data_IF_664362432247
#
_entry.id   IF_664362432247
#
_cell.length_a   1.000
_cell.length_b   1.000
_cell.length_c   1.000
_cell.angle_alpha   90.00
_cell.angle_beta   90.00
_cell.angle_gamma   90.00
#
_symmetry.space_group_name_H-M   'P 1'
#
loop_
_entity.id
_entity.type
_entity.pdbx_description
1 polymer ?
#
# COMPACT_ATOMS: atom_id res chain seq x y z
N UNK A 1 -59.33 45.37 -40.83
CA UNK A 1 -58.37 44.50 -39.73
C UNK A 1 -59.37 43.18 -39.92
N UNK A 2 -57.89 42.53 -40.50
CA UNK A 2 -58.62 41.00 -40.43
C UNK A 2 -58.21 39.88 -39.78
N UNK A 3 -59.63 38.95 -39.31
CA UNK A 3 -58.60 38.48 -38.12
C UNK A 3 -57.84 37.60 -38.18
N UNK A 4 -56.85 37.10 -37.16
CA UNK A 4 -56.25 36.24 -37.43
C UNK A 4 -56.88 34.99 -36.95
N UNK A 5 -56.29 33.88 -37.25
CA UNK A 5 -57.21 32.54 -37.28
C UNK A 5 -56.50 31.73 -35.93
N UNK A 6 -57.80 31.61 -35.47
CA UNK A 6 -57.61 30.86 -33.91
C UNK A 6 -56.10 29.72 -33.63
N UNK A 7 -56.59 28.85 -34.52
CA UNK A 7 -55.19 28.02 -34.77
C UNK A 7 -53.96 28.25 -34.83
N UNK A 8 -53.41 29.28 -35.21
CA UNK A 8 -51.67 29.52 -35.10
C UNK A 8 -51.26 30.09 -33.90
N UNK A 9 -52.34 30.26 -32.92
CA UNK A 9 -52.27 30.52 -31.49
C UNK A 9 -51.92 29.22 -30.38
N UNK A 10 -52.63 28.20 -31.28
CA UNK A 10 -52.56 27.07 -30.19
C UNK A 10 -51.29 26.02 -30.73
N UNK A 11 -50.68 26.31 -31.81
CA UNK A 11 -49.10 25.48 -32.24
C UNK A 11 -48.92 25.99 -31.57
N UNK A 12 -48.33 27.74 -31.23
CA UNK A 12 -47.22 28.43 -30.40
C UNK A 12 -47.38 27.57 -28.79
N UNK A 13 -48.15 27.39 -28.41
CA UNK A 13 -48.67 27.02 -27.12
C UNK A 13 -48.10 25.70 -26.98
N UNK A 14 -48.08 24.89 -27.92
CA UNK A 14 -48.08 23.56 -27.95
C UNK A 14 -46.66 22.98 -27.66
N UNK A 15 -45.98 23.94 -28.54
CA UNK A 15 -44.48 24.25 -28.75
C UNK A 15 -43.67 24.49 -27.80
N UNK A 16 -44.33 25.21 -26.58
CA UNK A 16 -43.56 25.87 -25.44
C UNK A 16 -43.53 24.86 -24.54
N UNK A 17 -44.50 23.56 -24.34
CA UNK A 17 -44.52 23.06 -23.55
C UNK A 17 -43.76 21.50 -23.23
N UNK A 18 -42.89 21.34 -24.71
CA UNK A 18 -42.09 20.55 -25.22
C UNK A 18 -40.67 20.74 -24.78
N UNK A 19 -40.25 21.63 -24.15
CA UNK A 19 -39.12 22.45 -23.65
C UNK A 19 -38.85 22.40 -22.70
N UNK A 20 -39.40 21.80 -21.80
CA UNK A 20 -38.73 21.60 -20.06
C UNK A 20 -38.85 19.88 -19.65
N UNK A 21 -38.62 18.99 -20.66
CA UNK A 21 -38.43 17.70 -20.24
C UNK A 21 -36.58 17.28 -21.04
N UNK A 22 -35.59 18.12 -20.37
CA UNK A 22 -34.14 18.23 -20.43
C UNK A 22 -34.27 16.85 -19.84
N UNK A 23 -34.05 15.80 -20.44
CA UNK A 23 -33.22 14.60 -19.50
C UNK A 23 -32.02 15.15 -18.33
N UNK A 24 -32.35 15.42 -17.45
CA UNK A 24 -31.36 15.38 -16.33
C UNK A 24 -30.03 14.37 -16.54
N UNK A 25 -29.04 14.32 -17.15
CA UNK A 25 -27.98 13.49 -17.43
C UNK A 25 -28.03 13.10 -15.81
N UNK A 26 -27.66 12.00 -15.26
CA UNK A 26 -27.11 11.43 -14.39
C UNK A 26 -25.98 12.14 -13.94
N UNK A 27 -25.56 12.74 -12.76
CA UNK A 27 -24.65 13.53 -12.59
C UNK A 27 -23.81 12.40 -12.36
N UNK A 28 -22.66 12.08 -12.96
CA UNK A 28 -21.66 10.89 -12.90
C UNK A 28 -21.54 10.71 -11.36
N UNK A 29 -21.69 9.70 -10.68
CA UNK A 29 -21.71 9.46 -9.59
C UNK A 29 -19.72 9.63 -9.27
N UNK A 30 -19.60 10.56 -8.24
CA UNK A 30 -17.89 11.26 -7.95
C UNK A 30 -17.94 9.65 -7.54
N UNK A 31 -16.62 9.14 -7.87
CA UNK A 31 -15.66 7.78 -8.24
C UNK A 31 -14.29 8.60 -7.31
N UNK A 32 -14.00 7.91 -6.14
CA UNK A 32 -12.39 8.07 -5.70
C UNK A 32 -11.77 6.78 -5.98
N UNK A 33 -10.42 6.83 -6.67
CA UNK A 33 -10.41 5.63 -6.95
C UNK A 33 -8.41 5.62 -5.92
N UNK A 34 -8.46 4.89 -5.47
CA UNK A 34 -7.03 4.69 -5.14
C UNK A 34 -5.98 3.18 -5.12
N UNK A 35 -4.52 3.72 -4.66
CA UNK A 35 -4.00 2.21 -5.08
C UNK A 35 -2.69 2.49 -4.60
N UNK A 36 -2.21 1.19 -3.93
CA UNK A 36 -0.59 1.37 -3.03
C UNK A 36 -0.58 0.44 -2.11
N UNK A 37 0.05 0.64 -1.30
CA UNK A 37 0.22 0.13 0.07
C UNK A 37 -0.87 -1.18 0.28
N UNK A 38 -0.06 -2.47 0.77
CA UNK A 38 -1.03 -3.52 1.24
C UNK A 38 -1.68 -3.52 2.42
N UNK A 39 -1.05 -3.42 3.16
CA UNK A 39 -1.22 -3.39 4.98
C UNK A 39 -2.48 -2.30 5.01
N UNK A 40 -2.53 -1.33 4.74
CA UNK A 40 -3.66 -0.15 5.09
C UNK A 40 -5.19 -1.04 4.40
N UNK A 41 -4.84 -2.00 3.45
CA UNK A 41 -6.40 -2.15 2.84
C UNK A 41 -7.52 -3.08 3.27
N UNK A 42 -7.68 -3.89 4.60
CA UNK A 42 -8.81 -3.87 5.62
C UNK A 42 -9.29 -3.05 6.37
N UNK A 43 -8.29 -1.98 6.86
CA UNK A 43 -9.20 -0.43 7.01
C UNK A 43 -9.72 0.35 6.30
N UNK A 44 -8.83 0.54 4.95
CA UNK A 44 -9.60 1.45 4.41
C UNK A 44 -10.74 1.03 3.10
N UNK A 45 -11.40 -0.63 3.20
CA UNK A 45 -12.38 -1.11 2.75
C UNK A 45 -13.40 -0.77 3.52
N UNK A 46 -12.73 -0.88 4.90
CA UNK A 46 -14.41 -0.72 6.13
C UNK A 46 -14.71 0.89 5.96
N UNK A 47 -13.51 1.92 5.70
CA UNK A 47 -13.97 3.03 5.62
C UNK A 47 -14.66 3.30 3.69
N UNK A 48 -14.25 2.66 3.13
CA UNK A 48 -14.99 3.06 2.05
C UNK A 48 -16.68 2.58 1.75
N UNK A 49 -16.50 1.32 2.60
CA UNK A 49 -18.12 0.91 3.05
C UNK A 49 -18.74 2.14 3.78
N UNK A 50 -18.36 2.82 4.65
CA UNK A 50 -19.14 3.96 5.86
C UNK A 50 -18.61 5.19 5.03
N UNK A 51 -18.19 5.31 4.56
CA UNK A 51 -18.25 6.19 3.71
C UNK A 51 -19.12 6.69 1.94
N UNK A 52 -19.09 5.30 1.61
CA UNK A 52 -20.30 5.49 1.04
C UNK A 52 -22.02 5.16 1.42
N UNK A 53 -21.90 4.85 2.74
CA UNK A 53 -23.64 4.94 3.16
C UNK A 53 -23.80 6.12 3.44
N UNK A 54 -22.91 6.81 3.97
CA UNK A 54 -22.75 8.69 4.53
C UNK A 54 -23.29 9.14 3.03
N UNK A 55 -22.23 9.21 2.82
CA UNK A 55 -22.28 10.44 1.41
C UNK A 55 -22.71 9.82 -0.02
N UNK A 56 -23.06 8.12 -0.79
CA UNK A 56 -23.29 7.98 -1.91
C UNK A 56 -22.29 7.65 -2.33
N UNK A 57 -20.65 8.48 -2.34
CA UNK A 57 -19.85 8.35 -2.90
C UNK A 57 -19.44 6.95 -3.10
N UNK A 58 -18.46 6.30 -3.90
CA UNK A 58 -18.08 5.26 -4.25
C UNK A 58 -16.84 5.54 -4.03
N UNK A 59 -15.84 5.19 -3.31
CA UNK A 59 -14.21 4.44 -2.79
C UNK A 59 -13.75 3.14 -2.90
N UNK A 60 -12.51 3.06 -4.46
CA UNK A 60 -12.22 1.78 -4.14
C UNK A 60 -10.91 1.81 -4.39
N UNK A 61 -10.02 0.80 -4.08
CA UNK A 61 -8.63 0.24 -3.74
C UNK A 61 -7.87 -0.88 -3.83
N UNK A 62 -7.10 -0.37 -4.85
CA UNK A 62 -6.15 -1.65 -4.80
C UNK A 62 -4.75 -2.12 -4.06
N UNK A 63 -4.63 -3.04 -3.72
CA UNK A 63 -3.59 -3.32 -2.72
C UNK A 63 -2.38 -3.76 -3.70
N UNK A 64 -1.72 -2.93 -4.80
CA UNK A 64 -0.62 -3.28 -5.34
C UNK A 64 0.43 -3.07 -5.11
N UNK A 65 0.99 -3.21 -3.61
CA UNK A 65 2.11 -2.85 -3.08
C UNK A 65 2.11 -1.15 -3.57
N UNK A 66 3.24 -0.42 -2.54
CA UNK A 66 3.46 0.80 -2.14
C UNK A 66 4.24 1.41 -3.51
N UNK A 67 5.33 0.66 -4.02
CA UNK A 67 5.56 1.02 -5.52
C UNK A 67 4.71 1.04 -6.52
N UNK A 68 4.07 0.33 -6.46
CA UNK A 68 2.67 0.74 -7.44
C UNK A 68 1.60 1.71 -7.55
N UNK A 69 1.34 1.62 -6.25
CA UNK A 69 1.11 3.16 -5.70
C UNK A 69 1.08 4.69 -6.32
N UNK A 70 2.63 4.67 -6.25
CA UNK A 70 3.74 6.23 -6.07
C UNK A 70 3.54 6.01 -7.51
N UNK A 71 3.72 4.92 -8.46
CA UNK A 71 3.86 5.29 -10.00
C UNK A 71 2.32 5.44 -10.42
N UNK A 72 1.20 5.21 -9.89
CA UNK A 72 0.09 5.55 -10.26
C UNK A 72 -0.55 6.50 -9.81
N UNK A 73 -0.26 7.15 -8.77
CA UNK A 73 -0.51 8.69 -8.47
C UNK A 73 0.52 9.36 -9.36
N UNK A 74 1.69 9.34 -9.59
CA UNK A 74 2.44 9.93 -10.82
C UNK A 74 2.05 10.00 -11.94
N UNK A 75 1.41 9.27 -12.62
CA UNK A 75 1.00 9.09 -13.83
C UNK A 75 -0.65 9.70 -13.54
N UNK A 76 -0.98 10.35 -12.86
CA UNK A 76 -2.25 10.15 -12.47
C UNK A 76 -3.28 9.26 -12.55
N UNK A 77 -3.20 8.18 -12.92
CA UNK A 77 -4.42 7.26 -12.98
C UNK A 77 -4.81 7.03 -11.84
N UNK A 78 -5.30 7.72 -10.68
CA UNK A 78 -5.63 7.31 -9.77
C UNK A 78 -5.91 8.21 -8.93
N UNK A 79 -7.03 8.40 -7.97
CA UNK A 79 -6.84 10.10 -7.53
C UNK A 79 -6.43 10.01 -6.15
N UNK A 80 -6.03 9.09 -5.13
CA UNK A 80 -4.62 8.52 -4.53
C UNK A 80 -3.61 7.68 -4.81
N UNK A 81 -2.26 7.88 -4.40
CA UNK A 81 -1.57 6.90 -3.86
C UNK A 81 -1.39 6.79 -2.45
N UNK A 82 -1.36 5.20 -1.98
CA UNK A 82 -0.81 4.89 -0.59
C UNK A 82 0.32 4.48 -0.73
N UNK A 83 1.72 4.99 0.46
CA UNK A 83 2.83 4.07 0.46
C UNK A 83 3.08 4.71 1.96
N UNK A 84 3.86 2.62 2.28
CA UNK A 84 4.76 2.44 3.50
C UNK A 84 5.96 3.46 3.70
N UNK A 85 6.49 3.66 2.11
CA UNK A 85 7.50 4.71 1.84
C UNK A 85 7.01 6.09 1.47
N UNK A 86 7.75 6.92 2.48
CA UNK A 86 7.51 8.98 2.40
C UNK A 86 8.59 9.06 1.18
N UNK A 87 7.99 10.10 0.04
CA UNK A 87 8.41 10.63 -1.26
C UNK A 87 9.19 11.80 -0.79
N UNK A 88 9.97 11.98 -1.32
CA UNK A 88 10.91 13.50 -1.10
C UNK A 88 10.24 14.99 -1.43
N UNK A 89 10.42 15.99 -0.70
CA UNK A 89 9.92 16.64 -0.92
C UNK A 89 9.97 17.49 -2.51
N UNK A 90 11.16 17.28 -2.78
CA UNK A 90 11.38 17.53 -4.49
C UNK A 90 10.30 16.81 -4.92
N UNK A 91 10.62 15.65 -4.97
CA UNK A 91 9.48 14.90 -5.80
C UNK A 91 8.04 14.72 -5.49
N UNK A 92 7.95 15.65 -4.41
CA UNK A 92 6.20 15.44 -4.00
C UNK A 92 6.09 17.04 -4.82
N UNK A 93 6.85 18.31 -4.68
CA UNK A 93 7.00 19.05 -5.70
C UNK A 93 6.96 19.58 -7.03
N UNK A 94 7.36 18.55 -7.35
CA UNK A 94 7.37 18.08 -9.16
C UNK A 94 6.49 17.81 -9.73
N UNK A 95 5.67 16.75 -8.92
CA UNK A 95 4.87 16.00 -9.04
C UNK A 95 3.09 16.62 -8.54
N UNK A 96 3.28 17.68 -8.20
CA UNK A 96 2.27 18.29 -7.61
C UNK A 96 1.50 17.62 -6.56
N UNK A 97 2.03 16.89 -5.67
CA UNK A 97 1.93 16.32 -4.82
C UNK A 97 1.88 16.10 -3.37
N UNK A 98 0.13 16.33 -2.15
CA UNK A 98 1.12 16.75 -1.15
C UNK A 98 0.64 14.93 -0.40
N UNK A 99 1.62 14.60 0.60
CA UNK A 99 1.14 13.45 1.59
C UNK A 99 1.62 13.74 2.84
N UNK A 100 0.68 12.97 3.32
CA UNK A 100 -0.09 12.84 4.91
C UNK A 100 -0.27 11.66 5.41
N UNK A 101 0.21 11.54 6.66
CA UNK A 101 -0.31 10.23 7.13
C UNK A 101 -1.18 9.75 7.54
N UNK A 102 -2.10 8.16 7.44
CA UNK A 102 -3.77 7.79 7.70
C UNK A 102 -3.58 6.19 8.49
N UNK A 103 -2.48 6.06 8.65
CA UNK A 103 -2.77 4.63 9.34
C UNK A 103 -1.44 4.50 9.97
N UNK A 104 -0.97 3.96 11.09
CA UNK A 104 -0.01 3.29 12.08
C UNK A 104 0.08 1.78 11.92
N UNK A 105 1.04 1.02 11.47
CA UNK A 105 1.64 -0.66 11.72
C UNK A 105 2.73 -0.26 11.75
N UNK A 106 2.79 -2.24 12.94
CA UNK A 106 4.40 -2.12 13.22
C UNK A 106 4.73 -3.28 12.00
N UNK A 107 5.90 -3.15 11.32
CA UNK A 107 6.60 -4.22 10.94
C UNK A 107 7.30 -5.08 11.44
N UNK A 108 6.93 -6.45 11.58
CA UNK A 108 7.56 -7.38 12.51
C UNK A 108 8.43 -8.81 12.10
N UNK A 109 9.51 -9.29 12.13
CA UNK A 109 9.94 -10.47 11.93
C UNK A 109 9.05 -11.72 12.62
N UNK A 110 8.15 -12.42 11.60
CA UNK A 110 7.40 -13.49 12.21
C UNK A 110 8.70 -14.78 12.33
N UNK A 111 8.47 -15.74 12.99
CA UNK A 111 9.47 -16.81 12.74
C UNK A 111 8.35 -18.10 12.85
N UNK A 112 8.74 -19.28 12.08
CA UNK A 112 8.12 -20.42 12.50
C UNK A 112 9.54 -21.46 12.70
N UNK A 113 9.51 -21.76 14.18
CA UNK A 113 10.01 -22.79 14.58
C UNK A 113 9.20 -23.33 15.77
N UNK A 114 9.41 -25.11 15.36
CA UNK A 114 8.50 -25.64 16.09
C UNK A 114 8.79 -25.88 18.01
N UNK A 115 8.07 -25.70 18.53
CA UNK A 115 7.94 -25.75 19.95
C UNK A 115 8.22 -24.69 20.70
N UNK A 116 8.27 -23.39 19.68
CA UNK A 116 8.64 -22.03 20.59
C UNK A 116 7.88 -20.69 20.54
N UNK A 117 7.40 -20.25 21.68
CA UNK A 117 6.36 -20.21 21.93
C UNK A 117 6.56 -18.26 21.23
N UNK A 118 5.58 -17.40 21.02
CA UNK A 118 5.57 -16.25 20.62
C UNK A 118 5.83 -15.40 21.08
N UNK A 119 6.88 -14.18 20.86
CA UNK A 119 7.84 -13.77 21.47
C UNK A 119 8.79 -14.15 22.49
N UNK A 120 9.37 -15.44 22.18
CA UNK A 120 9.90 -16.06 23.04
C UNK A 120 11.98 -15.76 22.33
N UNK A 121 11.98 -16.14 21.56
CA UNK A 121 13.01 -15.49 20.60
C UNK A 121 13.50 -14.03 20.61
N UNK A 122 14.85 -13.86 21.25
CA UNK A 122 15.37 -12.35 20.96
C UNK A 122 16.64 -12.50 19.96
N UNK A 123 16.08 -11.31 19.32
CA UNK A 123 17.02 -10.81 17.96
C UNK A 123 17.49 -9.28 17.85
N UNK A 124 18.48 -9.24 17.94
CA UNK A 124 19.10 -8.01 17.70
C UNK A 124 19.53 -7.08 16.49
N UNK A 125 19.38 -6.15 16.46
CA UNK A 125 19.78 -5.58 14.54
C UNK A 125 20.99 -5.89 14.15
N UNK A 126 22.29 -6.29 14.61
CA UNK A 126 23.12 -6.97 14.05
C UNK A 126 23.22 -8.67 13.59
N UNK A 127 22.41 -9.03 14.81
CA UNK A 127 21.85 -10.42 14.12
C UNK A 127 21.10 -10.79 12.94
N UNK A 128 19.93 -9.48 13.17
CA UNK A 128 18.95 -9.47 12.01
C UNK A 128 19.14 -9.25 10.42
N UNK A 129 20.36 -8.42 10.46
CA UNK A 129 20.96 -8.04 9.34
C UNK A 129 21.86 -9.03 8.89
N UNK A 130 22.29 -9.90 9.17
CA UNK A 130 23.83 -10.90 9.41
C UNK A 130 22.24 -12.22 8.83
N UNK A 131 21.45 -12.74 9.25
CA UNK A 131 20.57 -13.60 9.03
C UNK A 131 19.78 -13.07 7.08
N UNK A 132 19.45 -12.25 7.17
CA UNK A 132 19.14 -11.33 5.87
C UNK A 132 20.55 -11.12 4.66
N UNK A 133 21.53 -11.21 5.22
CA UNK A 133 22.74 -11.51 4.17
C UNK A 133 22.76 -12.70 3.81
N UNK A 134 22.34 -13.59 4.99
CA UNK A 134 22.93 -14.88 4.32
C UNK A 134 24.31 -15.50 5.36
N UNK A 135 24.67 -14.34 6.12
CA UNK A 135 25.62 -14.55 7.01
C UNK A 135 25.44 -16.12 8.22
N UNK A 136 24.35 -15.86 8.68
CA UNK A 136 23.39 -17.02 9.56
C UNK A 136 22.52 -17.56 9.10
N UNK A 137 23.20 -18.97 8.65
CA UNK A 137 22.10 -19.70 7.95
C UNK A 137 21.61 -21.00 8.60
N UNK A 138 21.64 -20.62 10.29
CA UNK A 138 21.15 -22.19 10.90
C UNK A 138 20.29 -21.32 12.12
N UNK A 139 18.95 -21.94 12.41
CA UNK A 139 18.84 -21.54 13.72
C UNK A 139 19.75 -21.54 15.39
N UNK A 140 20.61 -22.49 15.42
CA UNK A 140 21.36 -22.99 16.43
C UNK A 140 23.25 -21.73 16.28
N UNK A 141 22.75 -21.20 15.31
CA UNK A 141 24.47 -20.71 15.12
C UNK A 141 24.59 -19.83 16.75
N UNK A 142 25.85 -19.95 16.64
CA UNK A 142 26.31 -19.35 17.58
C UNK A 142 25.89 -17.91 18.01
N UNK A 143 25.58 -16.89 17.38
CA UNK A 143 25.04 -15.51 17.75
C UNK A 143 23.81 -15.62 18.29
N UNK A 144 23.28 -16.69 17.82
CA UNK A 144 21.17 -16.58 18.04
C UNK A 144 21.45 -17.49 19.48
N UNK A 145 22.17 -18.10 20.06
CA UNK A 145 22.42 -19.21 21.63
C UNK A 145 22.82 -18.03 22.08
N UNK A 146 23.73 -17.45 22.16
CA UNK A 146 24.16 -16.24 22.63
C UNK A 146 22.98 -15.36 22.92
N UNK A 147 22.35 -14.58 22.16
CA UNK A 147 21.10 -14.03 22.58
C UNK A 147 19.98 -14.82 23.67
N UNK A 148 20.16 -16.06 23.05
CA UNK A 148 18.99 -17.18 23.64
C UNK A 148 19.51 -18.27 24.29
N UNK A 149 19.79 -17.73 25.77
CA UNK A 149 20.75 -19.10 26.13
C UNK A 149 19.89 -20.27 27.02
N UNK A 150 18.46 -20.04 26.86
CA UNK A 150 17.53 -20.71 27.46
C UNK A 150 16.44 -21.29 26.30
N UNK A 151 16.48 -20.45 25.21
CA UNK A 151 15.85 -21.27 24.23
C UNK A 151 16.59 -22.73 23.16
N UNK A 152 15.79 -23.61 23.15
CA UNK A 152 16.21 -25.06 22.40
C UNK A 152 16.16 -24.61 20.53
N UNK A 153 16.97 -23.91 20.23
CA UNK A 153 17.10 -23.86 18.64
C UNK A 153 17.55 -24.78 18.37
N UNK A 154 16.99 -25.14 17.01
CA UNK A 154 17.01 -26.30 16.36
C UNK A 154 18.29 -26.69 15.36
N UNK A 155 18.75 -27.40 14.81
CA UNK A 155 19.94 -27.27 13.66
C UNK A 155 19.59 -27.31 12.63
N UNK A 156 18.80 -26.36 12.11
CA UNK A 156 17.77 -26.22 10.84
C UNK A 156 18.05 -25.29 10.12
N UNK A 157 18.01 -25.40 8.51
CA UNK A 157 17.97 -23.89 7.46
C UNK A 157 17.67 -22.60 8.14
N UNK A 158 17.14 -21.36 8.25
CA UNK A 158 16.50 -20.02 8.25
C UNK A 158 16.51 -19.89 6.71
N UNK A 159 15.27 -19.84 6.42
CA UNK A 159 14.75 -19.49 4.93
C UNK A 159 14.09 -18.69 5.07
N UNK A 160 14.79 -17.43 4.65
CA UNK A 160 14.42 -16.02 5.05
C UNK A 160 13.13 -15.82 3.93
N UNK A 161 11.43 -15.01 3.98
CA UNK A 161 10.80 -14.74 3.69
C UNK A 161 10.65 -13.47 3.32
N UNK A 162 10.67 -12.89 1.71
CA UNK A 162 10.53 -11.80 1.46
C UNK A 162 9.70 -11.30 0.20
N UNK A 163 9.12 -10.25 0.25
CA UNK A 163 8.13 -9.56 -0.74
C UNK A 163 9.26 -9.07 -2.14
N UNK A 164 8.42 -9.97 -3.17
CA UNK A 164 8.97 -9.88 -4.50
C UNK A 164 8.26 -8.60 -5.68
N UNK A 165 7.33 -8.24 -4.86
CA UNK A 165 7.36 -6.70 -5.64
C UNK A 165 7.44 -5.59 -5.06
N UNK A 166 7.42 -4.40 -5.81
CA UNK A 166 7.73 -3.36 -4.41
C UNK A 166 6.61 -2.80 -3.65
N UNK A 167 7.21 -3.43 -2.33
CA UNK A 167 6.69 -3.24 -1.31
C UNK A 167 7.09 -2.00 -0.40
N UNK A 168 6.15 -1.45 0.17
CA UNK A 168 6.45 -0.48 1.61
C UNK A 168 7.05 -0.84 2.38
N UNK A 169 6.71 -2.36 3.07
CA UNK A 169 7.31 -3.26 4.59
C UNK A 169 8.40 -3.67 3.82
N UNK A 170 8.89 -4.04 2.64
CA UNK A 170 10.91 -3.62 2.36
C UNK A 170 11.34 -2.66 2.53
N UNK A 171 10.75 -1.79 2.09
CA UNK A 171 11.57 -0.28 2.63
C UNK A 171 11.55 -0.53 3.81
N UNK A 172 10.36 -0.52 5.06
CA UNK A 172 10.55 0.06 6.16
C UNK A 172 11.54 -1.35 6.32
N UNK A 173 11.84 -2.49 6.38
CA UNK A 173 12.65 -3.44 6.54
C UNK A 173 13.96 -2.80 6.02
N UNK A 174 14.68 -2.64 4.97
CA UNK A 174 15.83 -2.65 4.37
C UNK A 174 16.17 -1.03 5.05
N UNK A 175 15.29 -0.07 5.35
CA UNK A 175 15.60 1.06 6.13
C UNK A 175 16.59 1.04 7.33
N UNK A 176 15.13 -0.10 8.02
CA UNK A 176 15.89 -0.26 9.49
C UNK A 176 17.47 -1.13 9.54
N UNK A 177 17.13 -2.26 8.72
CA UNK A 177 19.03 -2.72 8.18
C UNK A 177 20.29 -2.11 7.73
N UNK A 178 19.40 -0.77 7.19
CA UNK A 178 20.77 0.02 6.84
C UNK A 178 21.20 0.61 8.48
N UNK A 179 20.26 0.92 8.82
CA UNK A 179 20.82 2.03 10.03
C UNK A 179 21.43 1.01 11.20
N UNK A 180 20.79 -0.67 11.25
CA UNK A 180 21.45 -1.15 12.70
C UNK A 180 22.79 -1.95 12.06
N UNK A 181 23.18 -2.04 9.98
CA UNK A 181 24.17 -2.73 9.80
C UNK A 181 24.99 -1.90 8.67
N UNK A 182 26.11 -1.49 8.59
CA UNK A 182 27.12 -0.58 7.55
C UNK A 182 26.79 -1.74 6.54
N UNK A 183 27.26 -3.23 6.26
CA UNK A 183 27.46 -3.87 5.83
C UNK A 183 26.35 -3.97 4.74
N UNK A 184 24.89 -4.22 5.30
CA UNK A 184 23.25 -4.18 4.42
C UNK A 184 23.73 -2.73 3.73
N UNK A 185 23.89 -1.55 4.73
CA UNK A 185 23.48 -0.13 3.65
C UNK A 185 24.73 -0.33 2.78
N UNK A 186 26.23 -0.98 2.68
CA UNK A 186 26.97 -0.95 1.81
C UNK A 186 26.65 -1.83 0.66
N UNK A 187 26.16 -2.92 0.79
CA UNK A 187 26.25 -4.10 -0.22
C UNK A 187 24.65 -4.06 -0.49
N UNK A 188 23.46 -3.56 0.22
CA UNK A 188 21.98 -3.76 -0.07
C UNK A 188 21.34 -2.30 -0.40
N UNK A 189 21.64 -1.82 0.57
CA UNK A 189 20.75 -0.53 0.70
C UNK A 189 19.57 -0.56 1.54
N UNK A 190 18.45 0.61 0.66
CA UNK A 190 17.15 0.36 1.11
C UNK A 190 16.20 0.95 -0.30
N UNK A 191 15.14 0.42 -0.24
CA UNK A 191 14.31 0.78 -1.16
C UNK A 191 12.90 -0.35 -1.18
N UNK A 192 12.14 -0.19 -1.71
CA UNK A 192 10.60 -0.83 -2.02
C UNK A 192 11.03 -2.23 -2.61
N UNK A 193 12.22 -2.13 -3.18
CA UNK A 193 12.19 -3.16 -4.26
C UNK A 193 14.40 -3.40 -3.90
N UNK A 194 14.25 -4.28 -3.51
CA UNK A 194 16.17 -4.44 -3.64
C UNK A 194 16.45 -5.97 -3.72
N UNK A 195 17.71 -6.09 -4.85
CA UNK A 195 18.19 -7.34 -4.72
C UNK A 195 18.88 -8.03 -3.41
N UNK A 196 18.03 -9.13 -2.49
CA UNK A 196 17.67 -9.74 -1.48
C UNK A 196 19.17 -10.92 -1.65
N UNK A 197 20.00 -10.82 -0.68
CA UNK A 197 21.21 -11.47 -0.54
C UNK A 197 21.17 -13.13 -0.36
N UNK A 198 19.81 -13.61 0.17
CA UNK A 198 19.42 -14.62 0.42
C UNK A 198 17.58 -14.76 0.69
N UNK A 199 17.23 -15.65 0.36
CA UNK A 199 15.53 -15.61 0.76
C UNK A 199 14.85 -16.26 -0.63
N UNK A 200 13.63 -16.44 -0.37
CA UNK A 200 12.17 -16.78 -1.44
C UNK A 200 11.68 -15.61 -1.30
N UNK A 201 11.30 -15.23 -2.35
CA UNK A 201 10.61 -14.27 -2.91
C UNK A 201 9.21 -14.74 -3.21
N UNK A 202 8.31 -13.54 -2.78
CA UNK A 202 6.51 -13.89 -2.34
C UNK A 202 5.83 -12.64 -3.12
N UNK A 203 5.04 -12.68 -3.93
CA UNK A 203 4.09 -11.51 -4.17
C UNK A 203 3.21 -11.60 -2.80
N UNK A 204 2.11 -10.21 -2.49
CA UNK A 204 1.52 -10.14 -1.74
C UNK A 204 0.41 -11.37 -2.31
N UNK A 205 0.05 -12.46 -1.36
CA UNK A 205 -1.61 -13.15 -1.94
C UNK A 205 -2.56 -12.10 -1.46
N UNK A 206 -3.48 -11.91 -2.43
CA UNK A 206 -4.67 -11.33 -2.14
C UNK A 206 -5.38 -12.46 -1.56
#
# INVERSE_FOLDING_TARGET
MKPVPAIALAAVLAAMTFLSAAPSLPAAALEITGAGATFPYPIYAKWADAYKKETGVVLTYQPIGSGGGIRQIQNNTVTFGASDMPLKPDALNKDGLVQFPTVIGGAVPVVNIEGMSSGALKLDGATLAKIFLGEIRTWNDPALLKLNPNAKLPHRPIVVAHRADGSGTTFIWTDYLSKVSQDWKLKVGRSTSVEWPTGIGRGCRR
#
